data_IF_981914538478
#
_entry.id   IF_981914538478
#
_cell.length_a   1.000
_cell.length_b   1.000
_cell.length_c   1.000
_cell.angle_alpha   90.00
_cell.angle_beta   90.00
_cell.angle_gamma   90.00
#
_symmetry.space_group_name_H-M   'P 1'
#
loop_
_entity.id
_entity.type
_entity.pdbx_description
1 polymer ?
#
# COMPACT_ATOMS: atom_id res chain seq x y z
N UNK A 1 -20.80 39.41 16.77
CA UNK A 1 -19.18 39.34 17.45
C UNK A 1 -18.73 38.04 16.80
N UNK A 2 -17.40 38.23 16.23
CA UNK A 2 -17.12 37.75 15.32
C UNK A 2 -16.43 36.19 15.83
N UNK A 3 -16.96 35.37 15.01
CA UNK A 3 -16.56 34.03 15.35
C UNK A 3 -15.03 33.57 15.48
N UNK A 4 -14.55 33.00 16.08
CA UNK A 4 -13.10 32.79 15.92
C UNK A 4 -12.54 31.28 14.56
N UNK A 5 -12.18 31.84 13.91
CA UNK A 5 -11.62 30.78 12.43
C UNK A 5 -10.91 29.85 13.63
N UNK A 6 -10.62 28.29 13.37
CA UNK A 6 -10.14 27.78 13.94
C UNK A 6 -9.08 27.78 12.62
N UNK A 7 -7.59 28.38 12.77
CA UNK A 7 -6.61 28.04 11.52
C UNK A 7 -6.32 26.09 11.58
N UNK A 8 -6.87 25.62 10.86
CA UNK A 8 -6.54 24.38 10.25
C UNK A 8 -4.97 24.15 9.94
N UNK A 9 -4.12 23.99 10.62
CA UNK A 9 -2.44 23.94 10.26
C UNK A 9 -2.67 22.78 9.09
N UNK A 10 -2.55 23.18 8.08
CA UNK A 10 -2.42 22.36 6.57
C UNK A 10 -0.87 22.06 6.38
N UNK A 11 -0.39 21.11 6.89
CA UNK A 11 0.58 20.35 6.76
C UNK A 11 1.11 20.09 5.39
N UNK A 12 1.56 21.47 4.02
CA UNK A 12 1.66 21.39 3.14
C UNK A 12 2.22 20.00 2.75
N UNK A 13 1.80 18.84 2.47
CA UNK A 13 2.69 17.41 1.86
C UNK A 13 3.32 18.37 0.39
N UNK A 14 4.26 18.32 -0.20
CA UNK A 14 4.59 18.95 -1.32
C UNK A 14 4.59 17.81 -2.38
N UNK A 15 3.28 17.85 -3.09
CA UNK A 15 2.99 16.70 -3.62
C UNK A 15 3.82 16.49 -5.29
N UNK A 16 5.28 15.44 -4.80
CA UNK A 16 6.01 15.15 -6.02
C UNK A 16 5.19 14.35 -7.27
N UNK A 17 5.30 15.36 -8.19
CA UNK A 17 4.46 14.88 -9.24
C UNK A 17 4.95 13.61 -9.56
N UNK A 18 4.67 12.80 -9.67
CA UNK A 18 4.96 11.26 -9.92
C UNK A 18 4.05 11.12 -11.45
N UNK A 19 4.19 10.57 -12.27
CA UNK A 19 4.03 11.01 -13.57
C UNK A 19 2.58 9.66 -13.87
N UNK A 20 1.76 9.24 -12.37
CA UNK A 20 0.72 8.76 -12.66
C UNK A 20 -0.87 9.22 -12.44
N UNK A 21 -1.83 8.37 -12.39
CA UNK A 21 -3.56 9.27 -12.19
C UNK A 21 -3.36 10.27 -11.52
N UNK A 22 -3.60 11.54 -11.25
CA UNK A 22 -4.03 12.24 -10.80
C UNK A 22 -5.60 12.45 -10.29
N UNK A 23 -5.51 11.50 -8.72
CA UNK A 23 -7.05 11.23 -8.12
C UNK A 23 -7.38 12.53 -6.77
N UNK A 24 -6.15 13.20 -7.07
CA UNK A 24 -6.63 14.63 -5.94
C UNK A 24 -7.77 15.00 -5.83
N UNK A 25 -8.37 15.35 -7.12
CA UNK A 25 -9.65 16.16 -7.54
C UNK A 25 -10.97 15.11 -7.10
N UNK A 26 -10.89 13.68 -6.77
CA UNK A 26 -11.82 12.79 -6.65
C UNK A 26 -12.71 13.12 -5.41
N UNK A 27 -14.02 12.57 -5.03
CA UNK A 27 -14.65 12.40 -3.62
C UNK A 27 -14.41 11.27 -3.42
N UNK A 28 -14.29 11.24 -2.01
CA UNK A 28 -13.92 9.91 -1.31
C UNK A 28 -15.12 8.82 -2.02
N UNK A 29 -16.38 8.83 -2.25
CA UNK A 29 -17.37 7.95 -2.93
C UNK A 29 -16.21 7.73 -4.14
N UNK A 30 -15.83 8.77 -5.31
CA UNK A 30 -15.21 8.46 -6.67
C UNK A 30 -13.95 7.48 -6.07
N UNK A 31 -13.46 7.77 -5.17
CA UNK A 31 -11.67 7.03 -4.87
C UNK A 31 -12.62 5.44 -4.57
N UNK A 32 -13.53 5.29 -3.44
CA UNK A 32 -14.15 3.88 -3.45
C UNK A 32 -14.77 2.67 -5.23
N UNK A 33 -14.96 3.65 -5.45
CA UNK A 33 -15.81 3.48 -6.76
C UNK A 33 -14.33 2.63 -7.74
N UNK A 34 -13.68 4.06 -8.18
CA UNK A 34 -12.15 3.18 -8.71
C UNK A 34 -11.73 2.10 -8.15
N UNK A 35 -11.81 1.72 -7.04
CA UNK A 35 -11.27 0.13 -6.68
C UNK A 35 -12.07 -0.79 -7.28
N UNK A 36 -13.08 -0.65 -7.76
CA UNK A 36 -13.65 -1.57 -8.20
C UNK A 36 -13.18 -2.10 -9.85
N UNK A 37 -12.82 -1.36 -10.45
CA UNK A 37 -12.24 -1.15 -11.76
C UNK A 37 -11.04 -0.44 -11.88
N UNK A 38 -9.90 0.08 -11.15
CA UNK A 38 -8.79 0.65 -11.87
C UNK A 38 -7.67 -0.67 -12.21
N UNK A 39 -7.42 0.37 -12.80
CA UNK A 39 -5.66 -0.98 -13.56
C UNK A 39 -4.97 -0.96 -12.94
N UNK A 40 -4.05 -2.11 -13.59
CA UNK A 40 -2.87 -2.27 -12.53
C UNK A 40 -1.50 -1.01 -12.38
N UNK A 41 -2.22 -0.18 -13.71
CA UNK A 41 -0.75 1.01 -13.37
C UNK A 41 -1.01 2.27 -12.60
N UNK A 42 -2.48 2.26 -12.48
CA UNK A 42 -3.15 3.75 -11.39
C UNK A 42 -3.37 3.29 -10.23
N UNK A 43 -3.25 1.74 -9.56
CA UNK A 43 -3.50 0.83 -8.68
C UNK A 43 -2.66 1.59 -7.70
N UNK A 44 -1.45 1.63 -7.69
CA UNK A 44 -0.06 2.42 -6.29
C UNK A 44 -0.84 3.73 -5.90
N UNK A 45 -0.78 5.01 -7.24
CA UNK A 45 -1.74 6.41 -6.83
C UNK A 45 -2.60 6.16 -5.94
N UNK A 46 -3.74 5.41 -6.73
CA UNK A 46 -5.07 5.05 -5.75
C UNK A 46 -4.84 4.63 -4.63
N UNK A 47 -4.15 3.82 -4.05
CA UNK A 47 -3.70 3.35 -2.92
C UNK A 47 -2.77 4.51 -1.82
N UNK A 48 -2.38 5.10 -2.55
CA UNK A 48 -1.92 6.18 -2.39
C UNK A 48 -2.39 7.58 -1.53
N UNK A 49 -3.55 7.50 -2.37
CA UNK A 49 -4.94 8.64 -2.51
C UNK A 49 -5.84 8.39 -1.39
N UNK A 50 -6.11 7.24 -1.09
CA UNK A 50 -6.36 6.53 0.02
C UNK A 50 -5.88 6.88 1.15
N UNK A 51 -4.70 6.44 1.16
CA UNK A 51 -3.59 6.87 2.44
C UNK A 51 -3.58 7.79 2.85
N UNK A 52 -3.59 9.24 1.81
CA UNK A 52 -3.72 10.60 2.29
C UNK A 52 -5.16 10.68 2.98
N UNK A 53 -5.88 10.16 2.39
CA UNK A 53 -7.30 10.51 2.89
C UNK A 53 -7.70 10.21 4.05
N UNK A 54 -7.23 9.04 4.60
CA UNK A 54 -7.11 8.19 5.99
C UNK A 54 -6.69 8.75 7.13
N UNK A 55 -5.27 9.68 6.74
CA UNK A 55 -4.64 10.94 7.12
C UNK A 55 -5.53 12.03 7.85
N UNK A 56 -6.45 12.24 7.19
CA UNK A 56 -7.28 13.41 7.21
C UNK A 56 -8.57 12.68 8.25
N UNK A 57 -9.03 11.84 8.20
CA UNK A 57 -10.29 11.09 8.73
C UNK A 57 -10.00 11.16 10.38
N UNK A 58 -11.08 10.83 10.94
CA UNK A 58 -11.34 10.41 12.45
C UNK A 58 -10.64 8.84 12.19
N UNK A 59 -9.75 8.31 13.05
CA UNK A 59 -9.87 6.77 13.23
C UNK A 59 -11.06 5.96 12.32
N UNK A 60 -11.96 5.80 13.04
CA UNK A 60 -13.40 5.43 13.04
C UNK A 60 -13.79 5.43 11.77
N UNK A 61 -13.44 6.36 10.62
CA UNK A 61 -14.20 6.75 9.76
C UNK A 61 -13.30 6.62 8.86
N UNK A 62 -11.34 6.53 8.80
CA UNK A 62 -10.46 5.82 8.46
C UNK A 62 -10.18 4.50 8.08
N UNK A 63 -11.05 3.94 9.17
CA UNK A 63 -10.98 2.12 9.70
C UNK A 63 -12.21 1.73 8.27
N UNK A 64 -13.24 2.48 8.28
CA UNK A 64 -14.65 1.96 7.54
C UNK A 64 -13.89 2.10 5.81
N UNK A 65 -13.29 3.36 5.57
CA UNK A 65 -13.17 3.80 4.72
C UNK A 65 -11.78 2.73 4.22
N UNK A 66 -10.72 2.76 4.61
CA UNK A 66 -10.02 1.34 4.44
C UNK A 66 -10.63 0.15 4.07
N UNK A 67 -11.69 -0.41 4.77
CA UNK A 67 -12.46 -1.36 4.35
C UNK A 67 -12.92 -1.73 3.51
N UNK A 68 -13.79 -0.65 3.12
CA UNK A 68 -14.44 -0.48 1.55
C UNK A 68 -13.79 -0.64 0.45
N UNK A 69 -12.53 0.24 0.77
CA UNK A 69 -11.91 0.46 -0.26
C UNK A 69 -10.93 -0.77 -0.64
N UNK A 70 -10.60 -1.85 0.50
CA UNK A 70 -9.80 -2.90 0.76
C UNK A 70 -10.55 -4.19 -0.07
N UNK A 71 -12.22 -4.04 0.21
CA UNK A 71 -13.45 -4.86 -0.50
C UNK A 71 -13.60 -4.99 -1.77
N UNK A 72 -13.87 -3.54 -1.89
CA UNK A 72 -13.95 -3.25 -3.62
C UNK A 72 -12.45 -3.42 -4.49
N UNK A 73 -11.76 -3.57 -3.75
CA UNK A 73 -10.33 -3.79 -5.13
C UNK A 73 -10.03 -5.16 -4.62
N UNK A 74 -10.32 -6.20 -3.83
CA UNK A 74 -10.18 -7.78 -3.88
C UNK A 74 -11.34 -8.06 -4.82
N UNK A 75 -13.08 -7.59 -4.82
CA UNK A 75 -13.75 -7.37 -5.94
C UNK A 75 -13.35 -7.64 -7.29
N UNK A 76 -12.36 -6.46 -7.96
CA UNK A 76 -12.13 -6.12 -8.96
C UNK A 76 -10.63 -7.23 -8.57
N UNK A 77 -9.47 -7.61 -8.00
CA UNK A 77 -8.58 -8.65 -7.99
C UNK A 77 -9.46 -10.25 -8.43
N UNK A 78 -10.58 -10.49 -8.05
CA UNK A 78 -11.18 -11.96 -7.84
C UNK A 78 -11.81 -12.03 -9.11
N UNK A 79 -12.28 -11.23 -10.37
CA UNK A 79 -12.21 -11.27 -11.74
C UNK A 79 -11.35 -12.07 -12.70
N UNK A 80 -9.77 -11.98 -12.16
CA UNK A 80 -8.58 -12.04 -12.47
C UNK A 80 -8.53 -13.69 -12.62
N UNK A 81 -7.63 -14.15 -13.32
CA UNK A 81 -6.91 -15.46 -13.39
C UNK A 81 -5.68 -15.30 -12.47
N UNK A 82 -4.77 -16.21 -12.01
CA UNK A 82 -3.77 -16.40 -11.06
C UNK A 82 -2.74 -15.82 -11.82
N UNK A 83 -2.88 -15.96 -12.84
CA UNK A 83 -1.73 -15.43 -13.81
C UNK A 83 -1.76 -13.83 -13.64
N UNK A 84 -2.49 -13.07 -14.55
CA UNK A 84 -2.99 -11.93 -14.37
C UNK A 84 -3.02 -11.31 -13.13
N UNK A 85 -3.39 -11.37 -11.78
CA UNK A 85 -3.32 -11.24 -10.55
C UNK A 85 -1.90 -11.22 -10.34
N UNK A 86 -1.11 -12.14 -10.68
CA UNK A 86 0.50 -12.37 -10.26
C UNK A 86 0.93 -11.29 -11.43
N UNK A 87 0.90 -10.73 -12.23
CA UNK A 87 1.39 -9.96 -13.19
C UNK A 87 0.97 -8.58 -13.06
N UNK A 88 -0.10 -7.99 -12.52
CA UNK A 88 -0.48 -7.03 -11.53
C UNK A 88 0.29 -6.81 -10.56
N UNK A 89 0.33 -7.76 -9.72
CA UNK A 89 1.00 -7.52 -8.32
C UNK A 89 2.21 -7.52 -8.21
N UNK A 90 3.29 -7.31 -10.03
CA UNK A 90 4.46 -7.09 -10.37
C UNK A 90 4.53 -5.83 -10.66
N UNK A 91 3.36 -5.66 -11.33
CA UNK A 91 3.25 -3.84 -11.71
C UNK A 91 3.12 -3.03 -10.40
N UNK A 92 2.18 -3.36 -9.44
CA UNK A 92 1.82 -2.25 -8.64
C UNK A 92 3.20 -2.99 -7.73
N UNK A 93 3.53 -3.86 -7.70
CA UNK A 93 5.23 -3.60 -6.82
C UNK A 93 5.83 -2.37 -7.25
N UNK A 94 6.22 -2.67 -8.34
CA UNK A 94 7.04 -1.49 -9.48
C UNK A 94 7.04 -0.56 -8.94
N UNK A 95 5.42 0.02 -9.37
CA UNK A 95 4.96 1.64 -9.40
C UNK A 95 5.32 1.87 -8.13
N UNK A 96 4.37 1.16 -7.20
CA UNK A 96 4.77 1.72 -5.25
C UNK A 96 5.83 1.93 -5.30
N UNK A 97 7.40 0.99 -5.73
CA UNK A 97 8.62 1.48 -5.24
C UNK A 97 9.34 2.79 -5.96
N UNK A 98 8.84 2.65 -7.14
CA UNK A 98 8.97 4.03 -7.42
C UNK A 98 8.75 5.34 -7.17
N UNK A 99 7.32 5.13 -6.43
CA UNK A 99 6.91 6.24 -5.70
C UNK A 99 7.35 6.36 -4.50
N UNK A 100 7.90 5.13 -3.72
CA UNK A 100 8.37 5.59 -2.52
C UNK A 100 10.03 5.69 -2.96
N UNK A 101 10.91 5.90 -3.99
CA UNK A 101 12.12 6.37 -3.93
C UNK A 101 12.08 7.59 -4.04
N UNK A 102 10.80 8.15 -4.72
CA UNK A 102 10.97 9.82 -4.44
C UNK A 102 10.34 10.39 -3.44
N UNK A 103 10.09 9.68 -2.40
CA UNK A 103 8.96 10.34 -1.12
C UNK A 103 10.62 10.28 -0.29
N UNK A 104 10.04 11.22 0.86
CA UNK A 104 11.08 11.53 1.68
C UNK A 104 10.72 9.72 2.82
N UNK A 105 11.78 9.96 3.95
CA UNK A 105 11.41 8.80 5.00
C UNK A 105 10.70 9.35 6.13
N UNK A 106 9.90 11.07 6.04
CA UNK A 106 8.89 11.15 6.64
C UNK A 106 7.32 10.85 5.80
N UNK A 107 7.65 11.26 4.62
CA UNK A 107 6.45 10.61 3.58
C UNK A 107 6.09 9.19 4.36
N UNK A 108 6.78 8.35 3.74
CA UNK A 108 6.66 6.88 3.81
C UNK A 108 6.38 6.46 5.28
N UNK A 109 6.83 7.03 6.20
CA UNK A 109 6.25 6.47 7.94
C UNK A 109 4.33 7.39 7.77
N UNK A 110 4.55 8.38 7.24
CA UNK A 110 2.85 9.35 7.20
C UNK A 110 1.97 8.60 7.23
N UNK A 111 2.47 8.07 5.10
CA UNK A 111 1.89 6.91 4.60
C UNK A 111 0.77 5.63 5.24
N UNK A 112 2.64 5.13 6.20
CA UNK A 112 2.03 3.67 6.56
C UNK A 112 2.43 2.87 5.28
N UNK A 113 3.56 3.25 4.38
CA UNK A 113 4.09 2.39 3.26
C UNK A 113 5.28 1.79 3.45
N UNK A 114 5.95 1.87 4.81
CA UNK A 114 7.24 1.08 4.88
C UNK A 114 6.95 -0.48 4.64
N UNK A 115 7.69 -0.96 4.20
CA UNK A 115 8.00 -1.97 3.78
C UNK A 115 8.41 -2.91 5.04
N UNK A 116 7.25 -4.04 5.92
CA UNK A 116 7.78 -4.78 6.63
C UNK A 116 8.35 -5.80 5.88
N UNK A 117 9.81 -5.75 5.61
CA UNK A 117 10.36 -6.52 4.61
C UNK A 117 10.51 -7.77 5.40
N UNK A 118 9.59 -8.96 4.35
CA UNK A 118 10.38 -10.40 5.05
C UNK A 118 10.95 -9.86 3.42
N UNK A 119 12.57 -9.95 3.88
CA UNK A 119 13.92 -8.96 3.15
C UNK A 119 13.80 -9.54 1.85
N UNK A 120 13.95 -9.43 1.28
CA UNK A 120 14.46 -9.23 -0.56
C UNK A 120 16.19 -9.62 -0.73
N UNK A 121 16.57 -10.39 0.62
CA UNK A 121 17.90 -10.81 0.80
C UNK A 121 18.11 -12.71 0.42
N UNK A 122 17.83 -12.95 -0.71
CA UNK A 122 17.31 -14.17 -0.88
C UNK A 122 18.23 -14.55 -1.98
N UNK A 123 18.62 -13.70 -3.05
CA UNK A 123 19.63 -13.56 -4.12
C UNK A 123 20.99 -13.56 -4.08
N UNK A 124 21.57 -13.32 -2.85
CA UNK A 124 23.33 -13.31 -2.49
C UNK A 124 23.37 -13.79 -1.21
N UNK A 125 23.10 -15.06 -0.83
CA UNK A 125 24.64 -15.57 0.01
C UNK A 125 23.89 -17.35 0.54
N UNK A 126 24.49 -17.93 -1.13
CA UNK A 126 25.68 -19.55 -1.19
C UNK A 126 26.34 -19.75 0.57
N UNK A 127 25.81 -19.69 1.22
CA UNK A 127 26.46 -19.87 2.87
C UNK A 127 26.20 -21.33 3.41
N UNK A 128 26.87 -22.32 3.13
CA UNK A 128 26.70 -23.81 3.46
C UNK A 128 26.06 -23.57 5.06
N UNK A 129 25.13 -24.20 5.05
CA UNK A 129 24.30 -24.76 6.60
C UNK A 129 24.34 -26.59 6.35
N UNK A 130 25.15 -27.01 5.94
CA UNK A 130 24.68 -28.79 5.78
C UNK A 130 24.29 -28.51 7.37
N UNK A 131 22.85 -28.59 7.71
CA UNK A 131 22.36 -29.80 8.83
C UNK A 131 22.51 -31.28 8.22
N UNK A 132 23.18 -31.70 8.71
CA UNK A 132 23.41 -32.94 8.70
C UNK A 132 22.52 -33.37 9.44
N UNK A 133 21.10 -34.50 9.03
CA UNK A 133 20.50 -35.31 9.56
C UNK A 133 20.84 -36.37 10.18
N UNK A 134 21.26 -36.22 11.16
CA UNK A 134 21.34 -37.28 11.92
C UNK A 134 19.66 -37.72 12.50
N UNK A 135 19.29 -38.96 12.05
CA UNK A 135 18.62 -40.04 12.51
C UNK A 135 19.12 -40.43 13.35
N UNK A 136 18.84 -40.86 14.65
CA UNK A 136 18.74 -41.45 15.65
C UNK A 136 18.41 -41.59 16.93
N UNK A 137 17.47 -42.67 17.05
CA UNK A 137 16.60 -43.41 17.90
C UNK A 137 15.57 -42.46 19.24
N UNK A 138 14.45 -42.53 18.68
CA UNK A 138 13.61 -43.34 19.99
C UNK A 138 14.03 -43.92 21.08
N UNK A 139 13.48 -43.08 21.83
CA UNK A 139 12.28 -44.34 22.96
C UNK A 139 11.53 -43.43 23.73
N UNK A 140 10.22 -43.65 23.59
CA UNK A 140 9.56 -43.01 25.18
C UNK A 140 9.57 -43.60 26.11
N UNK A 141 9.94 -42.58 27.40
CA UNK A 141 9.69 -43.16 28.60
C UNK A 141 9.36 -41.80 29.23
#
# INVERSE_FOLDING_TARGET
MKKTMKLLIASSLIASFAFGADFSKKSNEEILNLAKNVSAQDQADLVIEMKKRMNEMKYKDARNFQQQFRTNLQENLSKLSPQERSQRKTIVQDDMQKLTDTMSGKEIRELNLHHHGKGMHGLTHKGHHEHKTHHENCMMR
#
